data_IF_705575452339
#
_entry.id   IF_705575452339
#
_cell.length_a   1.000
_cell.length_b   1.000
_cell.length_c   1.000
_cell.angle_alpha   90.00
_cell.angle_beta   90.00
_cell.angle_gamma   90.00
#
_symmetry.space_group_name_H-M   'P 1'
#
loop_
_entity.id
_entity.type
_entity.pdbx_description
1 polymer ?
#
# COMPACT_ATOMS: atom_id res chain seq x y z
N UNK A 1 -1.67 -2.79 -11.19
CA UNK A 1 -0.87 -2.32 -10.20
C UNK A 1 0.58 -3.51 -9.50
N UNK A 2 0.64 -4.64 -9.36
CA UNK A 2 1.31 -4.72 -8.84
C UNK A 2 2.79 -5.34 -9.54
N UNK A 3 3.04 -5.48 -10.76
CA UNK A 3 3.71 -5.32 -11.62
C UNK A 3 5.26 -4.40 -10.46
N UNK A 4 4.74 -3.28 -10.56
CA UNK A 4 5.70 -2.46 -9.97
C UNK A 4 5.83 -2.28 -8.03
N UNK A 5 5.01 -3.13 -7.75
CA UNK A 5 4.94 -3.58 -6.40
C UNK A 5 6.03 -4.62 -6.16
N UNK A 6 6.03 -5.38 -7.13
CA UNK A 6 6.78 -6.79 -7.55
C UNK A 6 8.70 -5.89 -7.62
N UNK A 7 8.54 -5.22 -8.57
CA UNK A 7 9.56 -4.41 -9.01
C UNK A 7 10.22 -4.02 -7.24
N UNK A 8 10.11 -3.08 -6.84
CA UNK A 8 10.52 -2.91 -5.70
C UNK A 8 10.58 -3.95 -4.29
N UNK A 9 9.50 -5.02 -4.46
CA UNK A 9 9.75 -6.23 -3.87
C UNK A 9 11.46 -7.01 -3.73
N UNK A 10 11.45 -7.05 -5.19
CA UNK A 10 12.87 -7.17 -5.51
C UNK A 10 13.63 -6.76 -5.25
N UNK A 11 13.70 -4.64 -5.54
CA UNK A 11 14.85 -4.46 -5.01
C UNK A 11 14.95 -4.45 -3.50
N UNK A 12 13.41 -4.54 -3.02
CA UNK A 12 14.42 -4.66 -1.47
C UNK A 12 15.08 -6.04 -0.82
N UNK A 13 14.75 -7.13 -1.73
CA UNK A 13 15.42 -8.35 -1.57
C UNK A 13 16.95 -7.90 -1.90
N UNK A 14 16.86 -7.52 -2.73
CA UNK A 14 18.62 -7.69 -3.62
C UNK A 14 19.14 -6.63 -2.50
N UNK A 15 18.89 -5.30 -2.02
CA UNK A 15 19.18 -4.94 -1.30
C UNK A 15 19.88 -5.02 -0.18
N UNK A 16 19.10 -5.96 0.22
CA UNK A 16 19.20 -6.45 1.69
C UNK A 16 20.41 -8.00 1.28
N UNK A 17 19.99 -8.62 0.45
CA UNK A 17 21.01 -9.73 0.17
C UNK A 17 22.57 -8.92 -0.06
N UNK A 18 22.49 -7.52 -0.81
CA UNK A 18 23.67 -7.35 -0.79
C UNK A 18 24.84 -6.77 0.24
N UNK A 19 23.57 -6.96 1.45
CA UNK A 19 24.28 -6.48 2.99
C UNK A 19 24.12 -4.94 3.38
N UNK A 20 22.83 -4.44 2.52
CA UNK A 20 22.62 -3.22 3.10
C UNK A 20 21.41 -3.42 4.53
N UNK A 21 21.00 -2.48 5.18
CA UNK A 21 20.08 -2.18 6.38
C UNK A 21 19.16 -1.33 5.32
N UNK A 22 18.10 -1.83 5.17
CA UNK A 22 17.15 -2.10 4.37
C UNK A 22 15.90 -1.54 5.24
N UNK A 23 15.19 0.19 4.92
CA UNK A 23 14.23 0.44 5.83
C UNK A 23 13.29 0.89 4.38
N UNK A 24 12.22 -0.15 4.12
CA UNK A 24 11.10 -0.31 3.50
C UNK A 24 9.92 0.77 3.83
N UNK A 25 9.31 1.21 3.52
CA UNK A 25 8.29 2.21 4.07
C UNK A 25 7.24 2.17 2.32
N UNK A 26 5.62 2.38 2.43
CA UNK A 26 4.97 1.84 1.60
C UNK A 26 4.02 3.19 1.90
N UNK A 27 3.63 4.24 1.66
CA UNK A 27 2.10 4.62 1.49
C UNK A 27 1.00 4.30 1.38
N UNK A 28 0.03 4.16 2.04
CA UNK A 28 -1.24 4.17 1.13
C UNK A 28 -2.22 4.89 1.54
N UNK A 29 -2.55 5.49 -0.24
CA UNK A 29 -3.03 6.45 -0.28
C UNK A 29 -4.52 6.54 -0.04
N UNK A 30 -5.41 7.17 1.12
CA UNK A 30 -6.25 7.12 1.46
C UNK A 30 -7.48 8.42 1.75
N UNK A 31 -6.86 9.36 0.82
CA UNK A 31 -7.77 10.38 -0.21
C UNK A 31 -6.94 10.68 -0.92
N UNK A 32 -7.54 11.47 -1.57
CA UNK A 32 -7.53 12.14 -3.12
C UNK A 32 -9.04 12.57 -3.58
N UNK A 33 -9.00 13.17 -4.92
CA UNK A 33 -10.06 14.11 -5.07
C UNK A 33 -11.67 12.77 -5.76
N UNK A 34 -10.87 11.96 -6.48
CA UNK A 34 -11.65 10.39 -6.90
C UNK A 34 -12.30 9.73 -6.03
N UNK A 35 -11.58 9.79 -4.55
CA UNK A 35 -11.74 8.96 -3.40
C UNK A 35 -12.83 9.26 -2.57
N UNK A 36 -12.79 10.91 -2.84
CA UNK A 36 -13.64 11.70 -2.40
C UNK A 36 -14.68 11.66 -2.87
N UNK A 37 -15.11 11.80 -4.00
CA UNK A 37 -16.09 11.78 -4.93
C UNK A 37 -17.01 10.40 -4.94
N UNK A 38 -15.75 9.29 -4.77
CA UNK A 38 -16.48 8.33 -4.86
C UNK A 38 -17.49 7.43 -3.25
N UNK A 39 -16.47 8.10 -2.63
CA UNK A 39 -17.00 7.90 -0.70
C UNK A 39 -18.33 8.33 -1.03
N UNK A 40 -18.35 9.64 -1.50
CA UNK A 40 -19.91 10.83 -1.50
C UNK A 40 -20.81 9.94 -2.42
N UNK A 41 -20.41 9.44 -3.16
CA UNK A 41 -21.31 9.09 -4.12
C UNK A 41 -22.53 7.60 -3.82
N UNK A 42 -21.27 7.30 -2.76
CA UNK A 42 -21.90 6.02 -1.61
C UNK A 42 -22.29 6.09 0.12
N UNK A 43 -22.66 6.93 0.22
CA UNK A 43 -22.70 8.06 1.48
C UNK A 43 -21.93 7.70 2.27
N UNK A 44 -20.66 7.09 2.28
CA UNK A 44 -20.00 6.84 3.14
C UNK A 44 -18.74 8.01 3.13
N UNK A 45 -18.18 7.83 4.94
CA UNK A 45 -16.94 8.89 4.77
C UNK A 45 -15.78 8.35 3.66
N UNK A 46 -14.92 8.82 4.16
CA UNK A 46 -13.41 8.46 2.80
C UNK A 46 -12.44 7.38 3.57
N UNK A 47 -12.72 7.50 5.07
CA UNK A 47 -12.03 6.05 5.73
C UNK A 47 -12.71 4.77 5.70
N UNK A 48 -14.12 4.77 5.89
CA UNK A 48 -14.78 4.13 5.57
C UNK A 48 -14.28 2.98 4.13
N UNK A 49 -14.74 4.38 2.93
CA UNK A 49 -14.77 3.91 1.51
C UNK A 49 -13.58 3.28 1.08
N UNK A 50 -12.40 3.68 1.97
CA UNK A 50 -11.00 3.38 1.64
C UNK A 50 -10.35 1.74 2.00
N UNK A 51 -11.06 1.42 3.62
CA UNK A 51 -10.59 0.88 4.30
C UNK A 51 -10.35 -0.67 4.15
N UNK A 52 -11.54 -1.31 2.87
CA UNK A 52 -11.43 -2.57 2.20
C UNK A 52 -10.52 -2.43 1.17
N UNK A 53 -10.40 -1.31 0.68
CA UNK A 53 -9.46 -1.44 -0.30
C UNK A 53 -8.09 -1.34 0.13
N UNK A 54 -7.61 -0.90 0.59
CA UNK A 54 -6.34 -0.91 2.05
C UNK A 54 -6.27 -2.52 2.17
N UNK A 55 -7.35 -3.04 3.15
CA UNK A 55 -7.24 -4.41 3.33
C UNK A 55 -6.82 -5.36 1.72
N UNK A 56 -7.86 -5.68 0.80
CA UNK A 56 -7.42 -5.95 -0.12
C UNK A 56 -6.18 -6.15 -0.97
N UNK A 57 -5.21 -4.66 -1.47
CA UNK A 57 -3.93 -4.22 -1.17
C UNK A 57 -3.11 -5.34 -0.26
N UNK A 58 -3.07 -4.97 0.72
CA UNK A 58 -2.25 -5.85 1.64
C UNK A 58 -2.39 -7.12 1.62
N UNK A 59 -3.84 -8.07 1.76
CA UNK A 59 -4.14 -9.47 1.14
C UNK A 59 -3.22 -9.88 -0.09
N UNK A 60 -3.85 -9.40 -0.83
CA UNK A 60 -2.92 -9.94 -2.68
C UNK A 60 -1.62 -9.32 -2.48
N UNK A 61 -1.10 -8.59 -2.04
CA UNK A 61 0.15 -8.73 -2.10
C UNK A 61 1.27 -9.77 -1.02
N UNK A 62 0.52 -9.89 0.22
CA UNK A 62 0.96 -10.72 0.52
C UNK A 62 0.64 -12.48 0.34
N UNK A 63 -0.31 -12.47 -0.71
CA UNK A 63 -0.64 -13.74 -1.24
C UNK A 63 0.62 -14.24 -2.91
N UNK A 64 0.80 -12.75 -3.15
CA UNK A 64 1.88 -12.93 -3.99
C UNK A 64 3.16 -13.30 -3.48
N UNK A 65 3.29 -13.19 -1.82
CA UNK A 65 4.97 -13.43 -1.01
C UNK A 65 5.64 -12.70 -1.10
N UNK A 66 5.09 -10.98 -1.12
CA UNK A 66 6.25 -9.87 -0.98
C UNK A 66 6.11 -9.58 0.15
N UNK A 67 7.33 -8.97 0.24
CA UNK A 67 7.73 -8.65 2.27
C UNK A 67 6.76 -7.49 2.29
N UNK A 68 6.55 -7.52 3.70
CA UNK A 68 6.14 -6.84 4.27
C UNK A 68 6.38 -5.45 4.46
N UNK A 69 6.75 -3.59 3.84
CA UNK A 69 7.08 -2.60 4.41
C UNK A 69 6.87 -2.61 5.81
N UNK A 70 7.55 -1.71 6.80
CA UNK A 70 7.90 -1.50 7.94
C UNK A 70 6.78 -0.36 8.83
N UNK A 71 6.52 -0.01 7.31
CA UNK A 71 5.53 0.96 7.99
C UNK A 71 4.59 1.37 7.16
N UNK A 72 3.25 1.49 6.91
CA UNK A 72 2.38 2.34 5.72
C UNK A 72 1.66 3.34 6.17
N UNK A 73 2.45 4.52 6.21
CA UNK A 73 1.47 5.80 6.25
C UNK A 73 0.27 5.79 5.84
N UNK A 74 -0.19 6.60 6.44
CA UNK A 74 -1.44 7.64 5.47
C UNK A 74 -1.71 8.50 5.42
N UNK A 75 -2.24 9.45 4.21
CA UNK A 75 -1.90 10.75 4.14
C UNK A 75 -2.91 11.65 5.43
N UNK A 76 -3.92 10.79 6.08
CA UNK A 76 -4.95 11.73 6.66
C UNK A 76 -4.18 10.98 8.47
N UNK A 77 -3.17 10.45 8.38
CA UNK A 77 -2.26 10.14 9.97
C UNK A 77 -1.10 11.18 9.84
#
# INVERSE_FOLDING_TARGET
>A
NFRSFMVYDLLHRYLEWSGYDVRFVMNLTDVDDKTIESAAAHGQSVETYTAPFAEAILSDAATLGMLPAESYPRATE
#
